data_IF_642719076325
#
_entry.id   IF_642719076325
#
_cell.length_a   1.000
_cell.length_b   1.000
_cell.length_c   1.000
_cell.angle_alpha   90.00
_cell.angle_beta   90.00
_cell.angle_gamma   90.00
#
_symmetry.space_group_name_H-M   'P 1'
#
loop_
_entity.id
_entity.type
_entity.pdbx_description
1 polymer ?
#
# COMPACT_ATOMS: atom_id res chain seq x y z
N UNK A 1 8.38 4.81 -19.13
CA UNK A 1 7.75 4.59 -18.37
C UNK A 1 7.33 2.61 -18.53
N UNK A 2 7.37 2.45 -16.87
CA UNK A 2 7.45 0.94 -17.31
C UNK A 2 6.05 0.18 -16.41
N UNK A 3 4.98 0.16 -17.90
CA UNK A 3 3.65 0.01 -17.22
C UNK A 3 3.13 -0.83 -16.25
N UNK A 4 3.12 -0.34 -15.28
CA UNK A 4 2.28 -1.34 -14.08
C UNK A 4 0.97 -1.85 -14.01
N UNK A 5 0.88 -3.15 -14.54
CA UNK A 5 -0.07 -4.07 -15.16
C UNK A 5 -0.21 -4.68 -14.20
N UNK A 6 -1.32 -4.93 -13.38
CA UNK A 6 -2.04 -5.60 -12.28
C UNK A 6 -2.77 -6.60 -12.45
N UNK A 7 -1.93 -7.91 -11.97
CA UNK A 7 -2.82 -9.25 -11.93
C UNK A 7 -3.93 -9.69 -11.48
N UNK A 8 -4.89 -9.89 -12.18
CA UNK A 8 -5.82 -10.31 -11.25
C UNK A 8 -5.31 -12.29 -10.44
N UNK A 9 -5.45 -12.09 -9.19
CA UNK A 9 -6.05 -13.52 -8.28
C UNK A 9 -7.03 -13.28 -7.64
N UNK A 10 -7.84 -14.92 -7.92
CA UNK A 10 -8.79 -14.73 -7.01
C UNK A 10 -8.27 -16.17 -5.88
N UNK A 11 -8.59 -15.59 -4.75
CA UNK A 11 -8.28 -16.27 -3.62
C UNK A 11 -9.00 -15.52 -2.22
N UNK A 12 -8.64 -16.38 -1.08
CA UNK A 12 -9.28 -16.49 0.28
C UNK A 12 -8.53 -14.84 0.90
N UNK A 13 -9.26 -14.38 1.16
CA UNK A 13 -8.90 -13.12 2.04
C UNK A 13 -7.64 -13.27 3.03
N UNK A 14 -7.86 -14.42 3.59
CA UNK A 14 -6.65 -14.81 4.30
C UNK A 14 -5.17 -14.94 3.62
N UNK A 15 -5.58 -15.35 2.42
CA UNK A 15 -4.05 -15.96 1.15
C UNK A 15 -3.49 -14.47 0.75
N UNK A 16 -3.93 -13.18 0.72
CA UNK A 16 -4.05 -12.18 0.16
C UNK A 16 -2.13 -11.71 1.04
N UNK A 17 -1.97 -11.88 2.44
CA UNK A 17 -0.60 -11.62 2.73
C UNK A 17 0.34 -12.39 1.83
N UNK A 18 -0.04 -13.61 2.57
CA UNK A 18 1.31 -14.69 1.27
C UNK A 18 1.12 -14.16 0.51
N UNK A 19 0.08 -14.33 -0.45
CA UNK A 19 0.10 -14.07 -2.00
C UNK A 19 0.88 -12.80 -2.83
N UNK A 20 0.91 -11.51 -1.54
CA UNK A 20 2.10 -10.28 -1.70
C UNK A 20 3.66 -10.77 -1.78
N UNK A 21 3.75 -11.17 -0.43
CA UNK A 21 5.31 -11.70 -0.17
C UNK A 21 5.76 -12.60 -1.00
N UNK A 22 4.88 -13.50 -1.63
CA UNK A 22 5.06 -14.58 -2.75
C UNK A 22 6.29 -13.73 -3.93
N UNK A 23 4.54 -13.01 -4.24
CA UNK A 23 4.87 -12.02 -6.06
C UNK A 23 6.00 -11.24 -5.61
N UNK A 24 6.02 -10.57 -4.02
CA UNK A 24 7.88 -9.62 -3.98
C UNK A 24 8.89 -10.78 -4.21
N UNK A 25 8.74 -11.62 -4.19
CA UNK A 25 9.95 -12.86 -3.81
C UNK A 25 10.25 -13.10 -5.35
N UNK A 26 8.98 -13.06 -6.53
CA UNK A 26 9.38 -13.71 -7.56
C UNK A 26 10.20 -12.25 -8.15
N UNK A 27 9.61 -11.35 -7.66
CA UNK A 27 9.96 -9.95 -8.40
C UNK A 27 11.29 -9.17 -8.14
N UNK A 28 12.02 -10.34 -6.78
CA UNK A 28 13.52 -9.62 -6.81
C UNK A 28 13.62 -9.02 -5.52
N UNK A 29 12.83 -9.32 -4.89
CA UNK A 29 12.67 -8.81 -2.91
C UNK A 29 12.84 -9.86 -2.32
N UNK A 30 13.87 -9.73 -1.06
CA UNK A 30 14.76 -10.72 -0.69
C UNK A 30 14.05 -10.59 1.29
N UNK A 31 13.88 -11.97 1.58
CA UNK A 31 13.72 -11.64 3.02
C UNK A 31 14.70 -12.01 3.85
N UNK A 32 15.05 -10.93 4.57
CA UNK A 32 16.42 -10.85 5.18
C UNK A 32 16.46 -11.70 6.16
N UNK A 33 15.65 -11.93 6.58
CA UNK A 33 15.21 -12.93 8.23
C UNK A 33 15.24 -14.68 7.81
N UNK A 34 14.65 -14.56 6.70
CA UNK A 34 14.80 -16.18 6.28
C UNK A 34 15.24 -16.98 7.03
N UNK A 35 16.32 -16.99 7.27
CA UNK A 35 17.02 -17.94 8.33
C UNK A 35 17.12 -17.88 9.47
N UNK A 36 16.37 -16.65 10.71
CA UNK A 36 16.02 -16.44 11.60
C UNK A 36 14.82 -17.36 12.09
N UNK A 37 14.46 -17.27 13.93
CA UNK A 37 13.44 -18.00 14.51
C UNK A 37 11.71 -17.05 13.43
N UNK A 38 12.08 -15.48 13.55
CA UNK A 38 11.17 -14.56 13.10
C UNK A 38 10.50 -14.62 12.06
N UNK A 39 11.25 -15.98 10.66
CA UNK A 39 10.64 -15.80 9.24
C UNK A 39 9.39 -15.81 9.46
N UNK A 40 8.71 -16.74 10.30
CA UNK A 40 7.31 -17.04 9.62
C UNK A 40 6.29 -15.97 11.00
N UNK A 41 6.70 -15.40 11.43
CA UNK A 41 6.12 -14.25 11.79
C UNK A 41 6.13 -12.84 11.54
N UNK A 42 7.35 -12.41 10.99
CA UNK A 42 7.69 -11.15 10.89
C UNK A 42 8.35 -11.60 9.38
N UNK A 43 8.37 -10.23 7.97
CA UNK A 43 8.77 -10.71 7.16
C UNK A 43 10.18 -9.14 6.70
N UNK A 44 10.88 -9.31 7.23
CA UNK A 44 11.69 -8.13 6.74
C UNK A 44 11.92 -8.19 5.34
N UNK A 45 11.81 -7.53 4.60
CA UNK A 45 11.42 -7.44 2.95
C UNK A 45 12.63 -5.94 2.63
N UNK A 46 13.33 -6.61 1.70
CA UNK A 46 14.41 -5.93 0.80
C UNK A 46 14.92 -6.32 -0.45
N UNK A 47 14.86 -4.67 -1.05
CA UNK A 47 14.74 -4.82 -2.23
C UNK A 47 16.06 -3.99 -2.93
N UNK A 48 17.26 -4.13 -3.78
CA UNK A 48 17.98 -2.95 -4.73
C UNK A 48 17.36 -2.06 -5.91
N UNK A 49 15.94 -2.02 -5.81
CA UNK A 49 15.39 -1.56 -6.57
C UNK A 49 15.55 -1.64 -8.32
N UNK A 50 14.55 -1.73 -9.47
CA UNK A 50 14.90 -1.99 -10.37
C UNK A 50 15.96 -1.62 -11.49
N UNK A 51 16.99 -0.49 -10.56
CA UNK A 51 18.36 -0.59 -11.23
C UNK A 51 19.19 -0.62 -10.25
N UNK A 52 19.14 -1.19 -9.28
CA UNK A 52 19.88 -2.23 -8.36
C UNK A 52 20.70 -1.19 -7.37
N UNK A 53 20.16 0.12 -7.38
CA UNK A 53 21.31 0.89 -6.82
C UNK A 53 20.26 2.14 -5.43
N UNK A 54 19.31 1.15 -4.97
CA UNK A 54 18.03 1.69 -4.13
C UNK A 54 18.04 0.31 -3.07
N UNK A 55 17.95 0.80 -1.29
CA UNK A 55 18.23 0.37 -0.38
C UNK A 55 16.38 -0.13 0.00
N UNK A 56 15.73 -0.14 -0.33
CA UNK A 56 14.18 -0.34 0.14
C UNK A 56 13.84 -1.36 1.35
N UNK A 57 13.47 -1.17 2.21
CA UNK A 57 13.49 -1.95 3.77
C UNK A 57 11.62 -1.48 3.67
N UNK A 58 11.05 -2.81 4.54
CA UNK A 58 9.76 -2.96 5.38
C UNK A 58 9.66 -4.10 5.86
N UNK A 59 9.14 -3.93 6.86
CA UNK A 59 8.50 -5.01 7.87
C UNK A 59 7.24 -5.01 7.52
N UNK A 60 6.72 -6.34 6.79
CA UNK A 60 5.47 -6.87 7.23
C UNK A 60 5.27 -8.08 7.60
N UNK A 61 3.95 -7.85 8.81
CA UNK A 61 3.58 -8.55 9.62
C UNK A 61 1.98 -9.44 9.53
N UNK A 62 1.74 -10.63 9.64
CA UNK A 62 0.67 -11.34 9.25
C UNK A 62 -0.63 -11.33 10.46
N UNK A 63 -0.20 -9.88 11.30
CA UNK A 63 -0.85 -9.86 12.72
C UNK A 63 -1.59 -8.63 12.78
N UNK A 64 -3.49 -8.37 12.82
CA UNK A 64 -3.82 -7.47 13.39
C UNK A 64 -3.69 -6.82 14.51
N UNK A 65 -2.24 -6.10 14.19
CA UNK A 65 -2.19 -5.65 15.56
C UNK A 65 -0.55 -4.58 15.38
N UNK A 66 -0.63 -3.39 16.23
CA UNK A 66 0.21 -1.98 16.17
C UNK A 66 1.34 -2.67 17.76
N UNK A 67 1.54 -4.00 17.95
CA UNK A 67 2.58 -4.19 19.47
C UNK A 67 3.76 -4.18 18.44
N UNK A 68 4.72 -4.09 19.22
CA UNK A 68 6.27 -4.00 18.92
C UNK A 68 6.23 -5.81 18.37
N UNK A 69 7.43 -5.87 17.59
CA UNK A 69 8.14 -6.58 16.85
C UNK A 69 8.68 -7.74 17.96
N UNK A 70 9.17 -7.39 18.74
CA UNK A 70 9.48 -8.09 19.66
C UNK A 70 8.36 -8.82 20.59
N UNK A 71 7.22 -8.19 20.80
CA UNK A 71 6.16 -8.98 21.74
C UNK A 71 5.22 -9.47 20.62
N UNK A 72 5.15 -9.60 19.30
CA UNK A 72 5.14 -10.68 18.39
C UNK A 72 5.42 -11.47 18.78
N UNK A 73 7.29 -11.83 18.83
CA UNK A 73 8.04 -13.04 18.63
C UNK A 73 7.71 -13.58 20.03
N UNK A 74 7.95 -12.95 20.97
CA UNK A 74 7.65 -13.56 22.61
C UNK A 74 6.35 -13.70 23.12
N UNK A 75 5.29 -12.93 22.45
CA UNK A 75 4.00 -14.03 22.89
C UNK A 75 2.90 -14.73 22.61
N UNK A 76 2.58 -15.71 22.52
CA UNK A 76 1.96 -16.75 22.24
C UNK A 76 0.30 -16.22 21.70
N UNK A 77 0.31 -15.15 22.85
CA UNK A 77 -1.39 -14.33 22.46
C UNK A 77 -1.74 -14.21 21.61
N UNK A 78 -0.50 -13.40 20.70
CA UNK A 78 -0.04 -13.11 19.10
C UNK A 78 -1.07 -13.86 17.95
N UNK A 79 -1.13 -14.93 17.97
CA UNK A 79 -1.32 -16.41 17.41
C UNK A 79 -2.85 -16.20 16.92
N UNK A 80 -3.90 -15.45 17.87
CA UNK A 80 -5.23 -14.60 17.89
C UNK A 80 -5.01 -14.11 17.13
N UNK A 81 -4.30 -12.94 16.57
CA UNK A 81 -3.95 -11.95 15.83
C UNK A 81 -3.87 -12.48 14.28
N UNK A 82 -3.62 -13.24 14.21
CA UNK A 82 -2.33 -13.87 12.74
C UNK A 82 -3.86 -14.25 11.88
N UNK A 83 -3.68 -12.91 10.90
CA UNK A 83 -4.81 -12.70 9.52
C UNK A 83 -4.89 -14.52 8.65
N UNK A 84 -3.76 -14.97 9.00
CA UNK A 84 -3.61 -16.19 8.06
C UNK A 84 -4.41 -17.63 8.56
N UNK A 85 -4.31 -17.59 9.68
CA UNK A 85 -5.38 -18.47 10.65
C UNK A 85 -6.34 -19.31 10.45
N UNK A 86 -6.79 -20.04 9.89
CA UNK A 86 -8.28 -20.36 9.09
C UNK A 86 -9.42 -20.23 9.90
N UNK A 87 -9.44 -20.25 11.63
CA UNK A 87 -9.88 -20.26 12.38
C UNK A 87 -10.36 -19.12 13.22
N UNK A 88 -9.72 -18.02 12.56
CA UNK A 88 -9.75 -16.73 13.15
C UNK A 88 -10.86 -15.91 12.17
N UNK A 89 -11.11 -14.09 12.62
CA UNK A 89 -11.96 -13.75 12.08
C UNK A 89 -11.12 -12.03 11.96
N UNK A 90 -9.68 -12.05 12.14
CA UNK A 90 -9.36 -10.69 11.75
C UNK A 90 -8.85 -10.33 10.86
N UNK A 91 -9.15 -9.44 10.34
CA UNK A 91 -9.09 -9.22 9.17
C UNK A 91 -7.77 -8.17 8.37
N UNK A 92 -6.92 -7.61 9.29
CA UNK A 92 -5.76 -6.90 8.49
C UNK A 92 -4.68 -7.31 9.00
N UNK A 93 -3.55 -7.48 8.05
CA UNK A 93 -2.30 -7.54 8.78
C UNK A 93 -1.43 -5.80 8.98
N UNK A 94 -0.21 -6.00 9.91
CA UNK A 94 0.54 -4.74 10.00
C UNK A 94 1.84 -4.82 9.09
N UNK A 95 2.39 -3.29 9.18
CA UNK A 95 3.93 -3.37 9.09
C UNK A 95 4.04 -2.41 9.84
N UNK A 96 5.83 -2.06 9.73
CA UNK A 96 6.40 -0.99 10.22
C UNK A 96 7.45 -0.80 8.88
N UNK A 97 7.26 0.49 9.01
CA UNK A 97 8.26 1.57 8.34
C UNK A 97 9.73 1.38 8.69
N UNK A 98 10.79 0.52 8.19
CA UNK A 98 12.09 0.68 8.72
C UNK A 98 13.06 1.22 7.75
N UNK A 99 14.04 1.78 8.19
CA UNK A 99 15.20 2.14 7.92
C UNK A 99 16.37 1.25 7.73
N UNK A 100 15.74 -0.14 7.77
CA UNK A 100 17.41 -1.01 7.77
C UNK A 100 17.23 -2.60 8.49
N UNK A 101 18.21 -3.28 8.66
CA UNK A 101 17.96 -4.80 9.37
C UNK A 101 18.79 -5.15 10.21
N UNK A 102 18.57 -5.29 11.52
CA UNK A 102 18.92 -5.83 12.27
C UNK A 102 19.32 -7.27 12.03
N UNK A 103 20.44 -7.84 12.24
CA UNK A 103 21.07 -9.21 12.35
C UNK A 103 20.99 -10.06 13.01
N UNK A 104 21.07 -9.49 14.39
CA UNK A 104 21.04 -10.20 15.40
C UNK A 104 19.67 -10.45 16.24
N UNK A 105 18.72 -9.16 15.79
CA UNK A 105 17.39 -9.67 16.33
C UNK A 105 16.78 -10.02 15.52
N UNK A 106 17.19 -9.98 14.12
CA UNK A 106 16.13 -10.62 12.84
C UNK A 106 14.82 -9.82 12.58
N UNK A 107 15.00 -8.52 13.35
CA UNK A 107 14.04 -7.53 12.73
C UNK A 107 14.09 -6.38 12.33
N UNK A 108 13.44 -5.30 11.84
CA UNK A 108 13.94 -4.19 11.35
C UNK A 108 14.53 -3.26 12.27
N UNK A 109 15.04 -2.13 11.81
CA UNK A 109 15.70 -0.94 12.78
C UNK A 109 15.13 0.03 11.82
N UNK A 110 15.38 1.22 13.06
CA UNK A 110 14.97 2.49 12.23
C UNK A 110 13.20 2.54 12.42
N UNK A 111 12.75 3.83 11.56
CA UNK A 111 11.98 4.43 11.43
C UNK A 111 11.04 4.86 12.74
N UNK A 112 9.78 5.22 12.17
CA UNK A 112 8.54 6.09 13.24
C UNK A 112 7.85 4.56 14.49
N UNK A 113 8.36 5.13 15.66
CA UNK A 113 8.34 3.47 16.71
C UNK A 113 6.73 3.28 16.35
N UNK A 114 6.08 3.87 15.86
CA UNK A 114 4.63 3.15 15.65
C UNK A 114 4.35 2.06 14.18
N UNK A 115 3.65 1.49 14.95
CA UNK A 115 3.29 0.02 13.78
C UNK A 115 2.08 0.35 13.33
N UNK A 116 1.91 -0.02 12.12
CA UNK A 116 0.71 0.38 11.11
C UNK A 116 0.29 -0.69 10.63
N UNK A 117 -1.31 -0.30 10.45
CA UNK A 117 -1.72 -1.38 10.01
C UNK A 117 -2.06 -1.06 8.33
N UNK A 118 -1.95 -2.77 7.91
CA UNK A 118 -1.75 -2.57 6.29
C UNK A 118 -3.02 -3.78 6.05
N UNK A 119 -4.24 -2.98 5.40
CA UNK A 119 -5.66 -3.18 5.51
C UNK A 119 -5.50 -3.79 4.51
N UNK A 120 -6.20 -5.16 4.20
CA UNK A 120 -6.68 -5.95 3.37
C UNK A 120 -8.64 -5.77 3.38
N UNK A 121 -9.19 -5.10 4.12
CA UNK A 121 -10.25 -4.96 4.38
C UNK A 121 -10.64 -3.49 4.68
N UNK A 122 -12.46 -2.99 4.37
CA UNK A 122 -13.04 -2.10 4.86
C UNK A 122 -13.80 -2.42 6.00
N UNK A 123 -13.07 -2.38 7.54
CA UNK A 123 -13.70 -2.35 8.62
C UNK A 123 -13.01 -1.17 9.73
N UNK A 124 -11.35 -0.84 9.29
CA UNK A 124 -10.58 0.03 9.81
C UNK A 124 -10.84 1.50 9.87
N UNK A 125 -11.17 1.78 10.19
CA UNK A 125 -11.53 3.25 10.47
C UNK A 125 -10.25 4.49 10.91
N UNK A 126 -10.40 5.28 10.92
CA UNK A 126 -9.09 6.50 11.33
C UNK A 126 -8.72 6.50 12.50
N UNK A 127 -7.18 6.03 12.88
CA UNK A 127 -6.73 5.71 14.13
C UNK A 127 -7.18 4.75 15.43
N UNK A 128 -7.89 3.78 14.86
CA UNK A 128 -8.31 2.56 15.40
C UNK A 128 -7.07 1.55 15.58
N UNK A 129 -6.64 1.82 17.09
CA UNK A 129 -6.18 0.39 17.19
C UNK A 129 -6.22 -0.88 17.53
N UNK A 130 -8.12 -1.41 17.71
CA UNK A 130 -8.43 -2.12 17.63
C UNK A 130 -8.41 -3.29 16.76
N UNK A 131 -8.27 -4.81 16.95
CA UNK A 131 -8.26 -5.51 16.06
C UNK A 131 -9.65 -5.87 15.25
N UNK A 132 -9.72 -5.98 13.80
CA UNK A 132 -10.85 -5.44 13.59
C UNK A 132 -11.24 -7.12 12.98
N UNK A 133 -12.87 -7.47 13.10
CA UNK A 133 -13.25 -8.79 13.19
C UNK A 133 -14.50 -8.72 12.20
N UNK A 134 -14.75 -9.63 11.05
CA UNK A 134 -16.31 -9.38 10.24
C UNK A 134 -16.58 -10.77 10.25
N UNK A 135 -16.49 -11.62 11.10
CA UNK A 135 -17.52 -12.45 11.41
C UNK A 135 -17.65 -13.58 10.15
N UNK A 136 -16.24 -13.50 9.48
CA UNK A 136 -16.23 -14.67 8.65
C UNK A 136 -15.45 -14.98 8.48
N UNK A 137 -15.46 -16.45 8.02
CA UNK A 137 -14.25 -17.13 8.76
C UNK A 137 -13.43 -17.44 6.99
N UNK A 138 -14.35 -17.43 5.96
CA UNK A 138 -13.82 -17.80 4.47
C UNK A 138 -14.75 -16.51 3.58
N UNK A 139 -13.78 -15.51 3.39
CA UNK A 139 -14.89 -14.85 2.20
C UNK A 139 -13.35 -14.63 0.83
N UNK A 140 -13.79 -14.69 0.04
CA UNK A 140 -13.04 -14.43 -1.47
C UNK A 140 -13.11 -13.42 -1.85
N UNK A 141 -11.65 -13.23 -2.75
CA UNK A 141 -11.43 -11.70 -3.09
C UNK A 141 -10.91 -12.12 -4.48
N UNK A 142 -11.20 -11.21 -5.30
CA UNK A 142 -9.83 -10.86 -6.07
C UNK A 142 -8.92 -9.61 -5.75
N UNK A 143 -7.62 -10.28 -5.80
CA UNK A 143 -6.83 -9.15 -5.56
C UNK A 143 -6.38 -8.49 -6.73
N UNK A 144 -5.93 -7.60 -7.03
CA UNK A 144 -5.65 -6.98 -8.38
C UNK A 144 -4.02 -6.46 -8.45
N UNK A 145 -3.00 -7.20 -8.26
CA UNK A 145 -1.70 -6.90 -7.58
C UNK A 145 -0.39 -6.97 -8.68
N UNK A 146 0.38 -5.50 -8.68
CA UNK A 146 1.26 -5.50 -9.39
C UNK A 146 2.44 -5.27 -8.17
N UNK A 147 4.05 -5.83 -8.31
CA UNK A 147 5.01 -6.11 -8.06
C UNK A 147 6.66 -5.95 -8.71
N UNK A 148 6.79 -5.07 -8.65
CA UNK A 148 8.37 -5.33 -9.10
C UNK A 148 9.52 -4.42 -8.04
N UNK A 149 10.58 -4.59 -8.14
CA UNK A 149 11.97 -4.37 -7.56
C UNK A 149 11.67 -2.59 -6.80
N UNK A 150 10.81 -1.82 -7.16
CA UNK A 150 10.76 -0.80 -6.46
C UNK A 150 9.36 -0.53 -5.84
N UNK A 151 8.38 -1.07 -6.44
CA UNK A 151 6.81 -1.03 -6.19
C UNK A 151 6.55 -2.08 -5.61
N UNK A 152 5.61 -2.06 -4.91
CA UNK A 152 3.89 -2.98 -5.20
C UNK A 152 2.59 -1.64 -4.60
N UNK A 153 1.68 -2.43 -5.27
CA UNK A 153 0.56 -1.98 -5.44
C UNK A 153 -0.68 -3.37 -5.18
N UNK A 154 -1.25 -2.96 -4.45
CA UNK A 154 -2.28 -4.47 -3.99
C UNK A 154 -3.48 -3.46 -3.97
N UNK A 155 -4.84 -3.94 -4.36
CA UNK A 155 -6.38 -3.70 -4.44
C UNK A 155 -7.07 -5.38 -4.27
N UNK A 156 -7.16 -5.35 -2.48
CA UNK A 156 -8.19 -6.38 -2.64
C UNK A 156 -9.87 -6.08 -2.75
N UNK A 157 -10.39 -6.49 -3.57
CA UNK A 157 -11.98 -5.69 -4.22
C UNK A 157 -12.64 -7.30 -3.87
N UNK A 158 -13.88 -7.01 -2.61
CA UNK A 158 -14.59 -8.20 -2.15
C UNK A 158 -15.76 -8.37 -3.27
N UNK A 159 -15.71 -9.93 -3.90
CA UNK A 159 -16.66 -10.56 -4.89
C UNK A 159 -17.09 -11.34 -4.79
N UNK A 160 -17.43 -12.36 -3.21
CA UNK A 160 -17.96 -13.46 -3.21
C UNK A 160 -19.44 -13.35 -2.78
N UNK A 161 -20.08 -14.35 -3.67
CA UNK A 161 -21.65 -13.94 -4.11
C UNK A 161 -22.10 -14.57 -3.28
N UNK A 162 -21.45 -15.30 -1.80
CA UNK A 162 -21.80 -15.49 -0.62
C UNK A 162 -22.31 -14.74 0.02
N UNK A 163 -21.86 -13.37 -0.19
CA UNK A 163 -21.58 -12.26 0.89
C UNK A 163 -22.15 -11.10 0.43
N UNK A 164 -23.27 -10.80 0.24
CA UNK A 164 -23.59 -9.63 -1.00
C UNK A 164 -23.61 -8.08 -0.47
N UNK A 165 -23.59 -8.11 0.87
CA UNK A 165 -23.81 -6.73 1.28
C UNK A 165 -22.04 -6.17 1.68
N UNK A 166 -21.29 -7.69 1.09
CA UNK A 166 -19.41 -7.19 1.27
C UNK A 166 -19.30 -7.08 -0.42
N UNK A 167 -19.67 -7.06 -1.33
CA UNK A 167 -19.19 -6.64 -2.59
C UNK A 167 -19.28 -5.47 -2.81
N UNK A 168 -18.02 -5.40 -3.84
CA UNK A 168 -17.86 -3.77 -4.25
C UNK A 168 -16.62 -2.95 -2.89
N UNK A 169 -16.49 -3.60 -1.97
CA UNK A 169 -15.72 -3.15 -1.12
C UNK A 169 -14.34 -3.16 -1.47
N UNK A 170 -13.70 -2.30 -1.47
CA UNK A 170 -12.50 -2.11 -1.70
C UNK A 170 -11.36 -1.19 -1.33
N UNK A 171 -10.20 -2.38 -0.99
CA UNK A 171 -8.91 -1.28 -0.56
C UNK A 171 -7.78 -1.41 -1.18
N UNK A 172 -7.49 -0.33 -1.34
CA UNK A 172 -6.24 -0.16 -2.10
C UNK A 172 -4.70 0.21 -1.09
N UNK A 173 -3.92 -0.07 -1.15
CA UNK A 173 -2.20 0.34 -0.79
C UNK A 173 -0.99 -0.18 -1.84
N UNK A 174 -0.35 0.62 -1.69
CA UNK A 174 0.88 1.11 -2.26
C UNK A 174 2.08 1.40 -0.97
N UNK A 175 3.34 0.18 -1.52
CA UNK A 175 4.35 0.44 -0.85
C UNK A 175 5.42 0.35 -1.66
N UNK A 176 6.27 1.14 -1.66
CA UNK A 176 7.24 1.25 -3.24
C UNK A 176 7.78 3.15 -3.04
N UNK A 177 8.89 2.94 -4.28
CA UNK A 177 9.34 3.86 -4.30
C UNK A 177 8.68 4.95 -5.33
N UNK A 178 8.28 6.72 -5.25
CA UNK A 178 7.78 7.29 -6.25
C UNK A 178 8.13 6.79 -7.53
N UNK A 179 7.70 7.01 -8.84
CA UNK A 179 7.55 6.95 -9.94
C UNK A 179 8.37 7.73 -10.63
N UNK A 180 8.52 9.38 -10.17
CA UNK A 180 9.11 10.43 -10.22
C UNK A 180 9.07 11.17 -9.02
N UNK A 181 10.63 11.35 -8.38
CA UNK A 181 11.03 12.28 -7.37
C UNK A 181 11.60 13.75 -7.95
N UNK A 182 10.68 14.12 -7.57
CA UNK A 182 11.47 16.16 -8.23
C UNK A 182 12.62 16.75 -6.78
N UNK A 183 12.52 15.92 -5.85
CA UNK A 183 13.95 16.14 -4.91
C UNK A 183 15.48 15.40 -5.11
N UNK A 184 16.43 15.87 -5.19
CA UNK A 184 17.16 15.49 -4.96
C UNK A 184 17.29 14.30 -4.52
N UNK A 185 17.36 12.72 -4.77
CA UNK A 185 17.46 11.85 -4.12
C UNK A 185 18.64 11.77 -3.18
N UNK A 186 18.42 11.53 -1.86
CA UNK A 186 20.15 11.71 -0.82
C UNK A 186 19.22 10.13 -0.33
N UNK A 187 20.68 8.81 0.04
CA UNK A 187 20.66 7.66 0.79
C UNK A 187 20.86 8.70 2.19
N UNK A 188 20.08 8.06 2.92
CA UNK A 188 20.74 8.84 4.36
C UNK A 188 21.58 8.01 4.92
N UNK A 189 22.80 9.17 5.45
CA UNK A 189 24.05 8.75 5.98
C UNK A 189 24.41 7.39 6.94
N UNK A 190 22.87 7.67 7.90
CA UNK A 190 23.05 7.19 9.08
C UNK A 190 21.95 5.94 9.12
N UNK A 191 21.17 5.98 7.95
CA UNK A 191 20.75 4.39 7.82
C UNK A 191 21.01 3.53 6.31
N UNK A 192 21.40 4.27 5.45
CA UNK A 192 21.67 3.67 3.87
C UNK A 192 20.58 3.85 3.23
N UNK A 193 19.19 3.50 3.58
CA UNK A 193 18.01 3.51 3.08
C UNK A 193 17.26 4.79 1.80
N UNK A 194 16.57 3.93 0.67
CA UNK A 194 16.43 5.10 -0.07
C UNK A 194 14.90 5.31 0.06
N UNK A 195 14.29 6.66 -0.47
CA UNK A 195 13.10 6.87 0.06
C UNK A 195 11.93 6.52 -0.24
N UNK A 196 11.52 5.30 0.64
CA UNK A 196 10.21 4.33 1.07
C UNK A 196 9.05 5.32 1.22
N UNK A 197 7.89 4.89 0.55
CA UNK A 197 6.55 5.11 0.96
C UNK A 197 5.46 4.55 0.71
N UNK A 198 4.35 4.55 1.76
CA UNK A 198 3.28 3.86 2.11
C UNK A 198 2.20 4.45 1.79
N UNK A 199 1.07 3.96 1.18
CA UNK A 199 -0.15 4.59 1.25
C UNK A 199 -0.98 3.59 1.44
N UNK A 200 -2.42 3.45 1.91
CA UNK A 200 -3.45 3.17 2.50
C UNK A 200 -4.38 3.73 2.20
N UNK A 201 -5.93 2.93 1.68
CA UNK A 201 -7.33 3.76 1.16
C UNK A 201 -7.88 3.38 2.76
N UNK A 202 -7.55 2.91 3.69
CA UNK A 202 -8.12 2.48 4.92
C UNK A 202 -7.29 2.24 6.03
N UNK A 203 -7.68 2.33 7.21
CA UNK A 203 -6.44 1.95 8.58
C UNK A 203 -5.77 3.06 8.55
N UNK A 204 -5.37 4.16 7.31
CA UNK A 204 -4.27 5.04 7.93
C UNK A 204 -4.98 6.27 9.54
N UNK A 205 -3.34 5.95 10.30
CA UNK A 205 -3.50 6.62 11.84
C UNK A 205 -2.69 7.68 11.35
N UNK A 206 -1.79 7.94 10.53
CA UNK A 206 -0.96 9.01 10.37
C UNK A 206 -1.76 10.50 10.38
N UNK A 207 -2.10 10.83 9.08
CA UNK A 207 -2.94 12.02 8.55
C UNK A 207 -3.69 11.53 7.20
N UNK A 208 -4.85 12.30 7.18
CA UNK A 208 -5.74 11.79 6.11
C UNK A 208 -5.12 12.61 4.59
N UNK A 209 -5.55 12.17 3.61
CA UNK A 209 -4.54 12.69 2.22
C UNK A 209 -2.82 12.61 2.48
N UNK A 210 -2.41 11.35 3.24
CA UNK A 210 -1.12 11.62 3.22
C UNK A 210 -0.12 10.57 2.93
N UNK A 211 0.78 10.49 2.56
CA UNK A 211 1.89 9.11 2.43
C UNK A 211 2.12 9.49 3.67
N UNK A 212 2.59 8.03 4.15
CA UNK A 212 4.03 7.89 5.44
C UNK A 212 5.03 7.25 4.47
N UNK A 213 6.39 8.17 4.83
CA UNK A 213 7.68 7.70 4.35
C UNK A 213 8.90 7.93 4.94
N UNK A 214 10.00 7.07 4.68
CA UNK A 214 11.14 6.78 5.44
C UNK A 214 11.90 8.08 5.84
N UNK A 215 11.59 9.16 5.09
CA UNK A 215 12.62 10.37 5.02
C UNK A 215 11.76 11.58 4.67
N UNK A 216 12.10 12.85 5.65
CA UNK A 216 11.92 13.95 5.17
C UNK A 216 13.00 14.64 4.12
N UNK A 217 12.70 15.70 3.14
CA UNK A 217 13.75 16.01 2.13
C UNK A 217 14.83 16.18 2.93
N UNK A 218 16.16 16.42 2.15
CA UNK A 218 17.64 17.04 2.08
C UNK A 218 17.12 18.11 2.70
N UNK A 219 16.05 18.95 2.33
CA UNK A 219 15.85 20.73 2.74
C UNK A 219 14.83 20.96 4.15
N UNK A 220 14.60 20.00 4.62
CA UNK A 220 14.13 19.74 6.04
C UNK A 220 15.18 20.11 7.19
N UNK A 221 14.53 20.87 8.28
CA UNK A 221 15.49 21.36 9.20
C UNK A 221 15.81 19.72 10.03
N UNK A 222 14.77 18.76 10.11
CA UNK A 222 14.81 17.26 10.69
C UNK A 222 16.18 16.34 10.10
N UNK A 223 16.50 16.84 9.06
CA UNK A 223 17.20 15.67 8.10
C UNK A 223 16.81 14.54 8.08
N UNK A 224 16.87 13.48 7.38
CA UNK A 224 17.45 12.05 6.56
C UNK A 224 17.26 11.20 7.66
N UNK A 225 16.16 10.33 7.19
CA UNK A 225 16.55 9.22 8.65
C UNK A 225 15.07 8.97 9.58
N UNK A 226 13.96 10.70 9.83
CA UNK A 226 13.01 10.32 10.37
C UNK A 226 11.68 10.41 9.53
N UNK A 227 10.87 9.55 9.61
CA UNK A 227 9.84 9.02 8.48
C UNK A 227 8.90 10.87 8.81
N UNK A 228 8.53 10.88 7.76
CA UNK A 228 7.64 11.92 7.24
C UNK A 228 6.10 11.57 6.98
N UNK A 229 5.01 12.44 7.28
CA UNK A 229 3.76 12.47 6.73
C UNK A 229 3.78 13.60 6.04
N UNK A 230 3.67 13.84 4.43
CA UNK A 230 3.51 14.39 3.39
C UNK A 230 1.84 14.48 2.86
N UNK A 231 1.56 15.35 2.51
CA UNK A 231 0.62 15.29 1.73
C UNK A 231 0.29 14.59 0.76
N UNK A 232 -0.47 14.30 0.23
CA UNK A 232 -0.50 13.83 -1.37
C UNK A 232 -1.62 14.80 -1.56
N UNK A 233 -1.70 15.07 -2.98
CA UNK A 233 -2.85 15.62 -4.06
C UNK A 233 -2.82 14.91 -5.03
N UNK A 234 -3.66 15.75 -6.45
CA UNK A 234 -3.66 16.10 -7.53
C UNK A 234 -4.03 17.00 -8.03
N UNK A 235 -3.98 17.57 -9.34
CA UNK A 235 -3.93 18.83 -10.03
C UNK A 235 -5.55 19.26 -9.75
N UNK A 236 -6.19 19.24 -8.77
CA UNK A 236 -7.87 18.99 -8.87
C UNK A 236 -8.69 19.87 -9.59
N UNK A 237 -7.58 21.61 -9.80
CA UNK A 237 -8.59 22.41 -10.38
C UNK A 237 -8.69 22.23 -11.84
N UNK A 238 -7.77 21.69 -12.61
CA UNK A 238 -7.79 21.14 -14.11
C UNK A 238 -8.84 20.11 -14.29
N UNK A 239 -9.41 19.13 -13.17
CA UNK A 239 -10.13 17.96 -13.28
C UNK A 239 -10.89 18.00 -12.46
N UNK A 240 -11.78 19.62 -12.27
CA UNK A 240 -13.13 19.77 -11.21
C UNK A 240 -14.19 19.13 -11.80
N UNK A 241 -14.31 18.97 -13.10
CA UNK A 241 -15.47 18.14 -13.80
C UNK A 241 -14.88 17.30 -15.38
N UNK A 242 -15.73 16.51 -15.50
CA UNK A 242 -16.16 16.11 -16.64
C UNK A 242 -15.83 17.02 -18.15
N UNK A 243 -15.16 17.23 -18.54
CA UNK A 243 -14.76 17.87 -19.73
C UNK A 243 -16.02 17.90 -20.79
N UNK A 244 -16.55 16.70 -20.74
CA UNK A 244 -17.84 16.59 -22.18
C UNK A 244 -19.27 16.46 -20.80
N UNK A 245 -20.24 16.21 -21.32
CA UNK A 245 -21.86 15.84 -20.92
C UNK A 245 -21.45 14.03 -20.82
N UNK A 246 -20.81 13.74 -22.09
CA UNK A 246 -20.91 12.17 -21.92
C UNK A 246 -19.81 11.63 -21.35
N UNK A 247 -18.98 12.49 -20.37
CA UNK A 247 -18.83 11.68 -19.06
C UNK A 247 -17.00 11.49 -19.67
N UNK A 248 -16.07 11.92 -20.52
CA UNK A 248 -14.64 11.92 -20.94
C UNK A 248 -13.63 11.69 -19.29
N UNK A 249 -13.04 10.73 -19.50
CA UNK A 249 -12.60 9.92 -18.77
C UNK A 249 -10.89 10.44 -18.56
N UNK A 250 -10.35 11.15 -17.29
CA UNK A 250 -9.18 11.77 -17.09
C UNK A 250 -9.02 10.44 -15.81
N UNK A 251 -7.89 10.06 -16.51
CA UNK A 251 -6.81 8.98 -15.25
C UNK A 251 -5.94 10.04 -14.69
N UNK A 252 -5.88 10.57 -13.64
CA UNK A 252 -4.34 11.29 -12.89
C UNK A 252 -3.63 10.85 -12.02
N UNK A 253 -2.53 10.84 -12.24
CA UNK A 253 -1.39 10.29 -11.09
C UNK A 253 -1.47 11.15 -9.89
N UNK A 254 -1.03 10.38 -8.97
CA UNK A 254 -0.94 10.94 -7.80
C UNK A 254 0.50 11.47 -7.23
N UNK A 255 0.29 12.76 -6.59
CA UNK A 255 1.57 13.54 -6.51
C UNK A 255 1.65 13.77 -4.88
N UNK A 256 2.87 13.99 -4.32
CA UNK A 256 3.25 14.42 -2.89
C UNK A 256 3.99 15.32 -2.84
N UNK A 257 4.01 15.95 -2.02
CA UNK A 257 4.56 17.84 -1.83
C UNK A 257 3.80 18.43 -0.45
N UNK A 258 4.10 19.24 0.02
CA UNK A 258 3.77 20.47 1.35
C UNK A 258 3.83 21.82 1.03
N UNK A 259 3.36 22.68 1.87
CA UNK A 259 4.20 23.77 2.19
C UNK A 259 5.77 24.21 2.11
N UNK A 260 6.32 23.13 2.98
CA UNK A 260 7.78 23.35 3.02
C UNK A 260 8.32 22.90 1.98
N UNK A 261 8.44 21.52 1.47
CA UNK A 261 8.88 20.89 0.50
C UNK A 261 8.53 21.29 -1.17
N UNK A 262 7.40 21.40 -1.34
CA UNK A 262 7.04 22.32 -2.42
C UNK A 262 6.26 20.79 -3.55
N UNK A 263 6.21 20.58 -4.51
CA UNK A 263 6.12 19.36 -5.41
C UNK A 263 7.41 18.32 -5.06
N UNK A 264 7.00 17.24 -4.65
CA UNK A 264 8.08 16.37 -4.41
C UNK A 264 8.33 15.23 -5.10
N UNK A 265 7.38 14.35 -5.30
CA UNK A 265 7.06 13.01 -6.07
C UNK A 265 5.69 13.32 -6.88
N UNK A 266 6.03 11.52 -7.71
CA UNK A 266 4.55 11.83 -7.98
C UNK A 266 4.29 10.24 -8.32
N UNK A 267 3.43 9.62 -7.81
CA UNK A 267 3.12 7.69 -7.85
C UNK A 267 2.59 7.28 -9.34
N UNK A 268 2.62 6.75 -9.61
CA UNK A 268 2.19 5.74 -10.76
C UNK A 268 1.53 4.32 -10.69
N UNK A 269 0.68 3.89 -11.51
CA UNK A 269 -0.11 2.41 -11.19
C UNK A 269 -1.10 2.67 -10.54
N UNK A 270 -1.66 3.52 -10.10
CA UNK A 270 -3.13 3.69 -9.91
C UNK A 270 -3.59 4.98 -9.99
N UNK A 271 -4.38 5.75 -10.66
CA UNK A 271 -4.89 6.64 -11.12
C UNK A 271 -5.96 7.09 -10.52
N UNK A 272 -5.90 8.42 -10.22
CA UNK A 272 -7.35 9.06 -9.47
C UNK A 272 -8.40 9.21 -10.83
N UNK A 273 -9.49 8.73 -10.68
CA UNK A 273 -9.99 8.43 -11.95
C UNK A 273 -11.74 9.88 -11.59
N UNK A 274 -11.29 10.39 -12.79
CA UNK A 274 -12.97 11.55 -12.85
C UNK A 274 -13.22 11.24 -14.26
N UNK A 275 -14.47 10.42 -13.96
CA UNK A 275 -15.65 10.49 -15.09
C UNK A 275 -17.16 10.55 -14.45
N UNK A 276 -17.73 10.32 -15.95
CA UNK A 276 -19.44 9.99 -14.95
C UNK A 276 -20.28 8.74 -15.72
N UNK A 277 -21.35 8.65 -15.16
CA UNK A 277 -21.71 7.39 -16.00
C UNK A 277 -21.33 5.46 -15.49
N UNK A 278 -20.32 5.59 -14.72
CA UNK A 278 -19.71 4.25 -14.75
C UNK A 278 -20.39 3.93 -13.21
N UNK A 279 -20.14 2.89 -12.59
CA UNK A 279 -20.21 1.61 -11.63
C UNK A 279 -18.49 1.16 -10.95
N UNK A 280 -18.88 0.89 -9.46
CA UNK A 280 -17.25 0.30 -9.49
C UNK A 280 -17.64 -1.44 -9.78
N UNK A 281 -15.96 -1.64 -10.65
CA UNK A 281 -16.23 -2.73 -10.89
C UNK A 281 -15.98 -2.71 -12.38
N UNK A 282 -15.96 -1.49 -13.27
CA UNK A 282 -16.23 -1.48 -14.42
C UNK A 282 -14.99 -1.25 -14.97
N UNK A 283 -14.55 -1.76 -16.31
CA UNK A 283 -13.41 -1.58 -17.17
C UNK A 283 -13.46 -0.62 -17.86
N UNK A 284 -12.62 0.40 -17.99
CA UNK A 284 -12.34 1.18 -19.20
C UNK A 284 -11.36 0.94 -20.19
N UNK A 285 -11.50 1.15 -21.38
CA UNK A 285 -10.68 0.24 -22.58
C UNK A 285 -10.00 2.18 -23.12
N UNK A 286 -8.95 2.14 -23.29
CA UNK A 286 -8.02 3.60 -23.87
C UNK A 286 -7.48 2.76 -24.98
N UNK A 287 -7.88 3.10 -26.49
CA UNK A 287 -7.21 2.90 -27.56
C UNK A 287 -5.52 3.92 -27.76
N UNK A 288 -4.28 3.13 -27.52
CA UNK A 288 -3.38 4.24 -27.62
C UNK A 288 -2.30 3.54 -29.01
N UNK A 289 -2.87 3.90 -30.18
CA UNK A 289 -2.39 3.35 -31.54
C UNK A 289 -3.07 1.69 -31.78
N UNK A 290 -2.55 0.62 -31.35
CA UNK A 290 -2.32 -0.77 -31.83
C UNK A 290 -2.97 -1.46 -30.32
N UNK A 291 -2.29 -0.88 -29.46
CA UNK A 291 -2.50 -1.35 -28.05
C UNK A 291 -4.06 -0.93 -27.37
N UNK A 292 -4.67 -1.77 -26.95
CA UNK A 292 -6.15 -1.63 -26.17
C UNK A 292 -5.50 -1.77 -24.53
N UNK A 293 -5.58 -0.68 -23.89
CA UNK A 293 -5.33 -0.47 -22.41
C UNK A 293 -6.16 -0.84 -21.13
N UNK A 294 -6.50 -0.91 -20.67
CA UNK A 294 -7.30 -1.79 -19.75
C UNK A 294 -7.45 -1.66 -18.53
N UNK A 295 -8.14 -0.71 -17.84
CA UNK A 295 -8.46 0.33 -16.58
C UNK A 295 -9.58 -0.18 -15.51
N UNK A 296 -9.10 -1.18 -14.80
CA UNK A 296 -10.30 -1.43 -13.78
C UNK A 296 -10.85 -0.03 -12.69
N UNK A 297 -11.99 0.28 -12.64
CA UNK A 297 -12.42 1.38 -11.94
C UNK A 297 -12.80 1.13 -10.30
N UNK A 298 -12.32 1.50 -9.43
CA UNK A 298 -12.42 1.00 -7.90
C UNK A 298 -13.46 2.47 -7.18
N UNK A 299 -14.10 1.89 -6.19
CA UNK A 299 -14.17 2.74 -5.04
C UNK A 299 -13.80 2.40 -3.66
N UNK A 300 -13.28 3.20 -3.00
CA UNK A 300 -11.97 3.17 -1.84
C UNK A 300 -13.29 3.49 -0.89
N UNK A 301 -14.30 4.20 -0.85
CA UNK A 301 -14.94 5.17 0.10
C UNK A 301 -15.65 4.14 1.30
N UNK A 302 -15.65 4.31 2.16
CA UNK A 302 -16.01 3.97 3.56
C UNK A 302 -15.38 5.55 4.80
N UNK A 303 -16.83 5.30 5.55
CA UNK A 303 -17.14 6.43 6.19
C UNK A 303 -16.25 6.23 7.63
N UNK A 304 -15.55 7.44 7.84
CA UNK A 304 -15.00 7.26 9.18
C UNK A 304 -13.61 6.86 8.90
N UNK A 305 -13.13 6.20 7.46
CA UNK A 305 -11.52 5.55 7.03
C UNK A 305 -11.01 7.18 6.98
N UNK A 306 -9.56 7.25 6.94
CA UNK A 306 -8.58 7.84 6.90
C UNK A 306 -8.16 6.88 5.76
N UNK A 307 -8.13 7.92 4.51
CA UNK A 307 -7.33 7.80 3.25
C UNK A 307 -5.99 8.39 2.81
N UNK A 308 -4.55 7.54 2.73
CA UNK A 308 -3.40 8.22 1.82
C UNK A 308 -4.05 8.90 0.29
N UNK A 309 -4.65 8.62 -0.04
CA UNK A 309 -5.49 8.96 -1.02
C UNK A 309 -6.28 10.06 -1.09
N UNK A 310 -5.90 11.25 -1.84
CA UNK A 310 -6.85 12.33 -2.12
C UNK A 310 -7.42 12.12 -2.77
N UNK A 311 -8.78 11.38 -3.62
CA UNK A 311 -10.04 10.63 -3.92
C UNK A 311 -9.85 9.59 -3.78
N UNK A 312 -11.69 8.85 -3.58
CA UNK A 312 -11.64 7.54 -3.54
C UNK A 312 -12.26 6.43 -5.19
N UNK A 313 -12.19 7.83 -5.97
CA UNK A 313 -12.18 6.76 -7.58
C UNK A 313 -10.55 6.18 -7.84
N UNK A 314 -10.84 5.36 -7.99
CA UNK A 314 -8.81 5.00 -8.11
C UNK A 314 -9.56 3.67 -9.08
N UNK A 315 -8.53 3.71 -10.12
CA UNK A 315 -8.46 3.22 -11.27
C UNK A 315 -7.16 2.53 -11.57
N UNK A 316 -7.16 1.13 -11.98
CA UNK A 316 -5.57 0.06 -11.95
C UNK A 316 -5.68 -0.36 -13.16
N UNK A 317 -4.90 -0.07 -13.76
CA UNK A 317 -4.10 -0.79 -15.15
C UNK A 317 -4.39 -2.49 -15.01
N UNK A 318 -4.99 -3.22 -15.73
CA UNK A 318 -5.22 -4.42 -15.53
C UNK A 318 -4.73 -5.29 -16.89
N UNK A 319 -4.48 -6.70 -16.73
CA UNK A 319 -3.97 -7.68 -17.91
C UNK A 319 -5.10 -7.80 -18.92
#
# INVERSE_FOLDING_TARGET
>A
MTNKICKLHRLERREVFMKIIDEMKKAGWQQLNADKPSKDKIYVMYSSGNDGTKHNYIELRPFDTNAKSEDILNNATFAEYDIRNPAKYVTDSSFRLINGYDEVKGVGKGGTTGQFYLPFHQGKINGNYLTTNIGITKLMVDLYLYVDKDTVIYCVYENDDNFPDRKKKTVIGFFGLPSECYQQEFISADYGSSSFSVMTSAASNWIYNSALTTDRSRFNWKGNGENAIVNTFFWDKVFLKSPTPEGNMIFTPLYMGDGVDGLRAKFDGFYIYRGSNYVTGDIVEISQGEEVQKYKVFNTFYTGAWTSFSDFQIALRIE
#
